data_IF_332803437448
#
_entry.id   IF_332803437448
#
_cell.length_a   1.000
_cell.length_b   1.000
_cell.length_c   1.000
_cell.angle_alpha   90.00
_cell.angle_beta   90.00
_cell.angle_gamma   90.00
#
_symmetry.space_group_name_H-M   'P 1'
#
loop_
_entity.id
_entity.type
_entity.pdbx_description
1 polymer ?
#
# COMPACT_ATOMS: atom_id res chain seq x y z
N UNK A 1 -33.71 -32.58 -23.74
CA UNK A 1 -31.97 -32.80 -22.88
C UNK A 1 -33.29 -31.82 -21.71
N UNK A 2 -33.35 -32.16 -20.19
CA UNK A 2 -33.81 -30.98 -19.60
C UNK A 2 -33.01 -30.56 -18.71
N UNK A 3 -32.56 -29.64 -18.66
CA UNK A 3 -31.58 -28.84 -17.88
C UNK A 3 -31.86 -28.36 -16.32
N UNK A 4 -31.90 -28.54 -15.33
CA UNK A 4 -32.79 -27.71 -14.34
C UNK A 4 -32.48 -26.39 -14.08
N UNK A 5 -33.22 -25.22 -14.22
CA UNK A 5 -32.75 -24.09 -13.41
C UNK A 5 -32.59 -24.21 -11.79
N UNK A 6 -32.84 -25.09 -11.26
CA UNK A 6 -32.92 -24.76 -9.98
C UNK A 6 -31.30 -24.42 -9.53
N UNK A 7 -31.32 -23.57 -8.52
CA UNK A 7 -30.21 -23.66 -7.28
C UNK A 7 -29.18 -24.47 -6.47
N UNK A 8 -28.49 -25.31 -6.78
CA UNK A 8 -28.26 -26.11 -6.48
C UNK A 8 -27.18 -26.12 -5.15
N UNK A 9 -27.61 -26.24 -3.61
CA UNK A 9 -27.02 -25.93 -2.58
C UNK A 9 -25.75 -26.98 -2.46
N UNK A 10 -25.00 -26.82 -2.05
CA UNK A 10 -23.80 -27.19 -1.84
C UNK A 10 -22.82 -27.05 -0.55
N UNK A 11 -22.35 -28.21 0.24
CA UNK A 11 -22.10 -28.62 1.04
C UNK A 11 -20.62 -27.50 1.33
N UNK A 12 -20.52 -26.26 2.08
CA UNK A 12 -19.04 -25.52 2.01
C UNK A 12 -18.73 -25.30 3.08
N UNK A 13 -17.42 -24.72 3.17
CA UNK A 13 -16.35 -24.28 4.40
C UNK A 13 -16.09 -23.09 4.38
N UNK A 14 -16.26 -22.24 5.18
CA UNK A 14 -15.21 -21.14 5.72
C UNK A 14 -14.21 -21.06 6.47
N UNK A 15 -12.77 -20.78 5.40
CA UNK A 15 -11.47 -21.04 6.44
C UNK A 15 -11.62 -19.37 7.36
N UNK A 16 -10.87 -19.55 8.58
CA UNK A 16 -10.84 -18.77 9.59
C UNK A 16 -9.63 -17.75 8.51
N UNK A 17 -9.94 -16.28 9.23
CA UNK A 17 -8.86 -15.51 8.39
C UNK A 17 -7.33 -15.65 9.61
N UNK A 18 -6.23 -16.04 8.62
CA UNK A 18 -5.00 -16.11 9.24
C UNK A 18 -4.96 -14.65 9.66
N UNK A 19 -3.82 -15.09 11.02
CA UNK A 19 -3.21 -13.35 11.37
C UNK A 19 -2.35 -13.02 10.17
N UNK A 20 -2.10 -11.71 10.26
CA UNK A 20 -1.23 -10.82 9.42
C UNK A 20 -0.30 -10.47 10.50
N UNK A 21 1.21 -10.51 10.18
CA UNK A 21 2.22 -9.91 10.75
C UNK A 21 3.02 -9.13 10.08
N UNK A 22 2.90 -7.75 10.80
CA UNK A 22 3.60 -6.92 9.84
C UNK A 22 5.32 -6.05 10.74
N UNK A 23 4.92 -6.53 12.51
CA UNK A 23 6.29 -6.27 13.15
C UNK A 23 6.30 -7.14 13.99
N UNK A 24 7.28 -7.66 14.63
CA UNK A 24 7.50 -8.28 16.33
C UNK A 24 6.63 -7.95 17.12
N UNK A 25 5.93 -6.44 16.61
CA UNK A 25 5.07 -5.65 17.88
C UNK A 25 3.97 -5.74 17.37
N UNK A 26 3.35 -5.98 15.99
CA UNK A 26 2.40 -5.93 15.93
C UNK A 26 1.73 -6.97 14.94
N UNK A 27 0.34 -7.77 14.84
CA UNK A 27 0.02 -8.59 14.51
C UNK A 27 -1.61 -7.98 13.73
N UNK A 28 -2.12 -8.53 12.86
CA UNK A 28 -4.02 -7.92 12.26
C UNK A 28 -4.68 -9.40 13.47
N UNK A 29 -5.52 -9.51 14.21
CA UNK A 29 -5.71 -11.11 13.82
C UNK A 29 -7.40 -11.07 14.05
N UNK A 30 -8.08 -12.07 13.92
CA UNK A 30 -9.63 -11.77 13.68
C UNK A 30 -10.71 -11.08 14.34
N UNK A 31 -10.21 -11.01 15.69
CA UNK A 31 -10.68 -10.54 16.73
C UNK A 31 -10.28 -8.43 16.43
N UNK A 32 -9.12 -8.36 15.72
CA UNK A 32 -9.10 -7.31 15.32
C UNK A 32 -9.80 -5.90 13.79
N UNK A 33 -10.18 -6.77 13.26
CA UNK A 33 -11.19 -6.34 12.43
C UNK A 33 -12.20 -6.09 11.89
N UNK A 34 -13.04 -5.14 11.52
CA UNK A 34 -14.64 -5.39 11.74
C UNK A 34 -15.60 -6.15 10.73
N UNK A 35 -14.45 -6.66 9.37
CA UNK A 35 -15.24 -6.91 8.68
C UNK A 35 -14.35 -8.13 8.11
N UNK A 36 -14.35 -9.46 7.96
CA UNK A 36 -13.49 -10.95 7.77
C UNK A 36 -13.28 -10.40 6.26
N UNK A 37 -11.84 -10.91 6.06
CA UNK A 37 -11.56 -10.09 4.48
C UNK A 37 -10.70 -8.97 4.22
N UNK A 38 -10.90 -7.92 5.30
CA UNK A 38 -10.38 -6.51 4.87
C UNK A 38 -9.60 -6.45 6.20
N UNK A 39 -8.97 -5.48 5.96
CA UNK A 39 -8.03 -5.34 7.64
C UNK A 39 -7.27 -3.28 7.06
N UNK A 40 -7.81 -2.17 7.77
CA UNK A 40 -7.20 -1.30 7.58
C UNK A 40 -5.73 -1.45 8.06
N UNK A 41 -4.60 -0.71 7.15
CA UNK A 41 -3.08 -0.48 7.54
C UNK A 41 -3.26 0.47 8.68
N UNK A 42 -3.51 0.42 9.67
CA UNK A 42 -2.62 1.15 11.19
C UNK A 42 -0.98 1.58 10.55
N UNK A 43 -1.07 2.73 10.78
CA UNK A 43 0.46 3.73 10.64
C UNK A 43 1.48 2.57 11.04
N UNK A 44 2.20 1.56 10.66
CA UNK A 44 3.16 0.75 11.18
C UNK A 44 3.95 0.86 9.75
N UNK A 45 5.28 -0.48 10.65
CA UNK A 45 6.19 -0.64 9.64
C UNK A 45 5.77 -1.56 8.22
N UNK A 46 6.44 -1.98 7.47
CA UNK A 46 6.42 -3.28 6.80
C UNK A 46 7.16 -3.90 7.59
N UNK A 47 6.91 -5.43 7.14
CA UNK A 47 7.96 -6.47 7.85
C UNK A 47 8.95 -6.50 6.91
N UNK A 48 9.56 -6.46 5.84
CA UNK A 48 10.43 -5.82 5.53
C UNK A 48 10.73 -5.18 4.60
N UNK A 49 10.57 -3.55 5.13
CA UNK A 49 10.78 -2.19 4.44
C UNK A 49 11.66 -2.34 3.02
N UNK A 50 11.06 -2.56 1.75
CA UNK A 50 12.14 -2.51 0.75
C UNK A 50 12.77 -1.28 0.76
N UNK A 51 14.26 -1.28 0.54
CA UNK A 51 15.14 0.08 0.30
C UNK A 51 14.92 1.02 -1.14
N UNK A 52 14.62 2.09 -0.76
CA UNK A 52 14.48 3.22 -1.99
C UNK A 52 15.56 3.02 -2.51
N UNK A 53 15.34 3.14 -3.87
CA UNK A 53 16.24 3.75 -4.70
C UNK A 53 16.91 4.82 -4.64
N UNK A 54 18.69 4.78 -4.08
CA UNK A 54 19.39 5.75 -3.55
C UNK A 54 19.70 7.01 -5.02
N UNK A 55 19.26 6.62 -6.32
CA UNK A 55 19.10 7.51 -7.00
C UNK A 55 17.75 7.31 -7.86
N UNK A 56 16.90 8.23 -7.62
CA UNK A 56 15.75 8.12 -8.60
C UNK A 56 15.16 9.58 -8.84
N UNK A 57 13.92 9.66 -9.75
CA UNK A 57 14.08 10.80 -10.40
C UNK A 57 12.12 11.17 -10.49
N UNK A 58 11.80 11.97 -10.50
CA UNK A 58 10.01 12.44 -10.70
C UNK A 58 10.22 13.91 -11.79
N UNK A 59 9.40 12.92 -12.96
CA UNK A 59 8.91 13.77 -13.90
C UNK A 59 8.08 14.46 -13.98
N UNK A 60 8.01 15.94 -14.05
CA UNK A 60 6.43 16.67 -14.06
C UNK A 60 6.07 17.05 -15.37
N UNK A 61 5.27 15.90 -16.02
CA UNK A 61 4.69 16.05 -17.11
C UNK A 61 3.14 17.18 -16.99
N UNK A 62 3.31 17.69 -16.07
CA UNK A 62 1.96 18.11 -15.51
C UNK A 62 2.81 19.98 -15.55
N UNK A 63 1.76 20.77 -16.17
CA UNK A 63 2.30 22.51 -15.76
C UNK A 63 2.03 22.89 -14.23
N UNK A 64 2.17 22.09 -13.18
CA UNK A 64 1.91 22.38 -11.94
C UNK A 64 3.27 23.05 -11.73
N UNK A 65 3.56 23.88 -10.54
CA UNK A 65 4.49 24.40 -10.08
C UNK A 65 5.69 23.06 -9.21
N UNK A 66 6.71 23.71 -9.32
CA UNK A 66 7.87 22.95 -8.92
C UNK A 66 7.39 22.46 -7.09
N UNK A 67 7.03 23.66 -6.24
CA UNK A 67 6.61 23.59 -4.97
C UNK A 67 5.59 22.51 -4.84
N UNK A 68 4.86 22.02 -5.72
CA UNK A 68 3.46 21.08 -5.38
C UNK A 68 4.46 19.67 -5.40
N UNK A 69 5.47 19.52 -6.54
CA UNK A 69 6.08 18.71 -6.77
C UNK A 69 6.67 18.17 -5.76
N UNK A 70 7.40 19.37 -4.69
CA UNK A 70 8.64 19.11 -3.49
C UNK A 70 7.50 18.85 -2.27
N UNK A 71 5.80 19.08 -2.50
CA UNK A 71 5.02 18.98 -1.47
C UNK A 71 4.21 17.54 -1.05
N UNK A 72 4.24 17.17 -2.94
CA UNK A 72 4.27 15.85 -2.90
C UNK A 72 5.34 15.20 -2.33
N UNK A 73 6.32 15.15 -2.74
CA UNK A 73 7.64 14.10 -2.04
C UNK A 73 7.40 14.32 -0.52
N UNK A 74 7.36 15.68 0.04
CA UNK A 74 7.51 15.40 1.25
C UNK A 74 6.36 14.70 1.91
N UNK A 75 5.12 14.43 1.36
CA UNK A 75 4.14 13.62 2.02
C UNK A 75 4.81 11.99 1.50
N UNK A 76 5.23 11.74 0.76
CA UNK A 76 5.71 10.74 0.11
C UNK A 76 7.03 9.87 0.96
N UNK A 77 7.51 11.32 1.07
CA UNK A 77 8.61 10.98 1.92
C UNK A 77 8.22 10.50 3.73
N UNK A 78 7.54 11.19 4.35
CA UNK A 78 6.59 10.95 5.42
C UNK A 78 6.17 9.95 5.68
N UNK A 79 5.24 9.65 4.82
CA UNK A 79 4.68 8.20 4.56
C UNK A 79 5.45 6.76 4.41
N UNK A 80 6.03 7.14 3.64
CA UNK A 80 7.45 6.38 3.65
C UNK A 80 8.47 5.77 5.03
N UNK A 81 8.51 6.94 5.96
CA UNK A 81 9.00 7.06 6.93
C UNK A 81 8.31 6.11 8.13
N UNK A 82 7.02 6.30 7.88
CA UNK A 82 6.12 5.87 8.74
C UNK A 82 6.39 3.96 8.35
N UNK A 83 6.22 3.83 7.60
CA UNK A 83 6.24 2.55 7.09
C UNK A 83 7.54 2.05 6.30
N UNK A 84 8.64 2.47 7.37
CA UNK A 84 9.96 2.21 7.67
C UNK A 84 10.99 2.17 6.37
N UNK A 85 10.44 2.61 5.65
CA UNK A 85 11.41 2.59 4.46
C UNK A 85 11.94 4.32 4.25
N UNK A 86 13.46 4.33 3.43
CA UNK A 86 14.03 5.68 3.64
C UNK A 86 13.78 6.32 2.14
N UNK A 87 12.83 6.99 2.02
CA UNK A 87 12.93 7.95 0.80
C UNK A 87 13.78 9.02 0.49
N UNK A 88 14.70 8.91 -0.27
CA UNK A 88 15.71 10.12 -0.29
C UNK A 88 14.80 10.79 -1.31
N UNK A 89 15.40 12.44 -1.38
CA UNK A 89 15.20 13.59 -2.52
C UNK A 89 15.13 13.14 -3.78
N UNK A 90 14.07 13.28 -4.63
CA UNK A 90 14.40 12.76 -5.95
C UNK A 90 15.27 14.04 -6.57
N UNK A 91 15.67 13.63 -8.02
CA UNK A 91 15.55 14.81 -8.99
C UNK A 91 14.46 15.15 -9.69
N UNK A 92 14.07 16.37 -9.70
CA UNK A 92 12.96 16.75 -9.80
C UNK A 92 13.28 17.29 -11.65
N UNK A 93 12.61 16.86 -12.85
CA UNK A 93 12.92 17.64 -13.99
C UNK A 93 11.68 17.96 -14.63
N UNK A 94 11.87 19.15 -15.11
CA UNK A 94 10.64 19.93 -16.03
C UNK A 94 10.69 19.19 -17.46
N UNK A 95 9.54 20.09 -17.71
CA UNK A 95 9.04 19.49 -19.09
C UNK A 95 9.99 20.09 -20.52
N UNK A 96 10.78 21.53 -19.75
CA UNK A 96 11.79 22.42 -20.75
C UNK A 96 13.00 22.18 -20.62
N UNK A 97 13.70 20.93 -19.58
CA UNK A 97 15.09 20.92 -18.97
C UNK A 97 15.60 20.60 -20.54
N UNK A 98 15.87 20.77 -21.61
CA UNK A 98 16.87 20.60 -22.63
C UNK A 98 17.40 21.99 -23.12
#
# INVERSE_FOLDING_TARGET
MNVSTDMLTLPARVLPMPEIVYTDQYRVTSGSVRDVGTWQMKPTRFHTPANFPAVWGMFNLSSIDQHACEEFYNELSNIAGVRGMQCCRPVIYEEYDS
#
